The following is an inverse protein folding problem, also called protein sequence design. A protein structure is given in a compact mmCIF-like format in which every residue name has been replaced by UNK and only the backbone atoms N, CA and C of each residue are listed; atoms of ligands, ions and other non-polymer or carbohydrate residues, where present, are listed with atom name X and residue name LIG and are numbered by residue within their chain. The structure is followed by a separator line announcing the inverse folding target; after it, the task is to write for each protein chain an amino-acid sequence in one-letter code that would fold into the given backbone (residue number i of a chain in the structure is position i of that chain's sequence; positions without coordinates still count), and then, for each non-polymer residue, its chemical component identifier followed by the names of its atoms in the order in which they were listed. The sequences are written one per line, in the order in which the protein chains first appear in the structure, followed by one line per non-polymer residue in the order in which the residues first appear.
data_IF_349739017309
#
_entry.id   IF_349739017309
#
_cell.length_a   1.000
_cell.length_b   1.000
_cell.length_c   1.000
_cell.angle_alpha   90.00
_cell.angle_beta   90.00
_cell.angle_gamma   90.00
#
_symmetry.space_group_name_H-M   'P 1'
#
loop_
_entity.id
_entity.type
_entity.pdbx_description
1 polymer ?
#
# COMPACT_ATOMS: atom_id res chain seq x y z
N UNK A 1 -24.20 -13.55 -64.26
CA UNK A 1 -23.10 -14.22 -63.81
C UNK A 1 -23.09 -12.92 -62.66
N UNK A 2 -23.74 -13.27 -61.24
CA UNK A 2 -23.12 -11.69 -59.99
C UNK A 2 -21.91 -12.38 -59.52
N UNK A 3 -21.13 -11.66 -59.42
CA UNK A 3 -19.89 -12.20 -58.44
C UNK A 3 -20.07 -11.65 -57.21
N UNK A 4 -20.36 -12.60 -56.11
CA UNK A 4 -21.05 -11.75 -54.47
C UNK A 4 -19.25 -11.94 -54.20
N UNK A 5 -19.08 -10.56 -53.42
CA UNK A 5 -17.72 -9.75 -52.72
C UNK A 5 -17.86 -10.67 -51.41
N UNK A 6 -17.16 -11.28 -51.16
CA UNK A 6 -17.34 -11.62 -49.51
C UNK A 6 -16.53 -10.64 -48.74
N UNK A 7 -17.09 -9.86 -48.15
CA UNK A 7 -16.19 -8.59 -47.41
C UNK A 7 -16.03 -9.38 -46.00
N UNK A 8 -14.55 -10.14 -45.64
CA UNK A 8 -14.42 -10.71 -44.64
C UNK A 8 -14.23 -9.35 -43.39
N UNK A 9 -14.79 -9.04 -42.56
CA UNK A 9 -14.69 -7.97 -42.11
C UNK A 9 -13.42 -8.59 -40.44
N UNK A 10 -12.48 -8.11 -40.68
CA UNK A 10 -11.45 -8.33 -39.61
C UNK A 10 -11.70 -7.81 -37.82
N UNK A 11 -12.59 -8.53 -37.16
CA UNK A 11 -12.11 -7.49 -36.19
C UNK A 11 -11.32 -7.58 -35.41
N UNK A 12 -10.69 -6.43 -34.96
CA UNK A 12 -9.59 -5.94 -34.72
C UNK A 12 -9.97 -6.00 -32.91
N UNK A 13 -9.40 -7.18 -32.25
CA UNK A 13 -9.50 -7.01 -30.82
C UNK A 13 -9.09 -5.65 -30.51
N UNK A 14 -9.21 -4.66 -29.18
CA UNK A 14 -8.47 -4.12 -28.96
C UNK A 14 -7.83 -4.52 -27.90
N UNK A 15 -6.01 -4.87 -27.77
CA UNK A 15 -5.13 -4.95 -27.08
C UNK A 15 -5.43 -3.95 -25.72
N UNK A 16 -6.25 -4.32 -24.47
CA UNK A 16 -6.09 -3.56 -23.59
C UNK A 16 -4.81 -3.49 -22.81
N UNK A 17 -4.07 -2.35 -22.73
CA UNK A 17 -2.57 -2.11 -22.29
C UNK A 17 -2.93 -2.00 -20.83
N UNK A 18 -2.89 -3.31 -20.67
CA UNK A 18 -2.45 -3.49 -18.84
C UNK A 18 -2.72 -2.31 -18.23
N UNK A 19 -2.91 -1.20 -17.31
CA UNK A 19 -2.21 -0.24 -16.38
C UNK A 19 -1.41 -1.38 -15.44
N UNK A 20 -0.30 -1.48 -15.66
CA UNK A 20 0.72 -1.52 -14.53
C UNK A 20 0.37 -0.28 -13.26
N UNK A 21 -0.05 -0.40 -12.89
CA UNK A 21 -0.80 0.76 -11.52
C UNK A 21 -0.18 -0.40 -10.28
N UNK A 22 0.23 0.14 -9.56
CA UNK A 22 0.84 -0.20 -8.37
C UNK A 22 -0.39 0.00 -7.93
N UNK A 23 -0.95 -1.41 -6.74
CA UNK A 23 -2.08 -1.27 -6.42
C UNK A 23 -3.10 -0.24 -5.85
N UNK A 24 -3.95 -0.05 -4.89
CA UNK A 24 -4.59 1.02 -4.87
C UNK A 24 -3.95 1.94 -3.81
N UNK A 25 -4.40 3.15 -4.47
CA UNK A 25 -3.57 4.32 -2.80
C UNK A 25 -4.39 4.60 -1.75
N UNK A 26 -3.95 5.34 -0.71
CA UNK A 26 -4.90 5.61 0.32
C UNK A 26 -4.47 7.02 0.76
N UNK A 27 -5.07 8.30 0.69
CA UNK A 27 -4.62 9.72 1.40
C UNK A 27 -4.38 9.02 2.67
N UNK A 28 -3.47 9.53 3.02
CA UNK A 28 -3.54 9.95 4.83
C UNK A 28 -4.49 10.18 5.80
N UNK A 29 -5.50 10.55 5.40
CA UNK A 29 -6.54 11.30 6.25
C UNK A 29 -7.57 9.62 5.84
N UNK A 30 -7.55 9.01 4.91
CA UNK A 30 -8.27 8.76 4.12
C UNK A 30 -7.78 6.69 5.08
N UNK A 31 -6.05 6.93 5.09
CA UNK A 31 -5.64 5.85 5.65
C UNK A 31 -6.05 5.64 7.14
N UNK A 32 -5.97 6.75 8.12
CA UNK A 32 -6.56 7.16 9.39
C UNK A 32 -8.07 6.46 9.75
N UNK A 33 -8.96 7.58 8.89
CA UNK A 33 -10.09 6.98 9.07
C UNK A 33 -10.70 5.58 8.92
N UNK A 34 -10.07 4.57 8.15
CA UNK A 34 -10.37 3.42 7.55
C UNK A 34 -9.24 2.26 9.04
N UNK A 35 -8.35 2.80 9.15
CA UNK A 35 -7.52 1.98 10.52
C UNK A 35 -8.45 2.70 11.88
N UNK A 36 -9.08 3.40 12.25
CA UNK A 36 -9.83 4.03 13.23
C UNK A 36 -11.12 3.39 13.22
N UNK A 37 -11.33 3.05 12.36
CA UNK A 37 -12.44 1.85 11.87
C UNK A 37 -12.66 0.54 11.82
N UNK A 38 -11.55 0.14 11.77
CA UNK A 38 -11.40 -1.28 11.75
C UNK A 38 -11.53 -2.21 10.42
N UNK A 39 -11.15 -0.44 9.33
CA UNK A 39 -11.79 -1.74 7.76
C UNK A 39 -10.32 -1.88 6.91
N UNK A 40 -9.36 -1.55 7.94
CA UNK A 40 -8.22 -1.82 7.76
C UNK A 40 -6.68 -1.82 8.66
N UNK A 41 -5.68 -2.51 8.32
CA UNK A 41 -4.84 -3.01 9.08
C UNK A 41 -3.81 -1.92 8.61
N UNK A 42 -3.62 -1.02 9.63
CA UNK A 42 -2.28 -0.11 9.48
C UNK A 42 -0.80 -0.76 9.57
N UNK A 43 -0.27 -0.67 8.45
CA UNK A 43 1.18 -1.06 8.95
C UNK A 43 2.47 0.31 8.44
N UNK A 44 3.00 0.21 9.73
CA UNK A 44 4.26 1.50 9.44
C UNK A 44 5.62 0.74 8.94
N UNK A 45 6.26 0.89 8.03
CA UNK A 45 7.25 -0.01 7.14
C UNK A 45 8.65 0.79 7.58
N UNK A 46 8.86 1.81 8.33
CA UNK A 46 9.64 2.56 8.30
C UNK A 46 11.21 2.03 9.45
N UNK A 47 11.64 2.47 9.58
CA UNK A 47 12.68 2.24 10.76
C UNK A 47 12.34 2.34 11.99
N UNK A 48 13.11 1.44 13.18
CA UNK A 48 12.69 2.11 14.57
C UNK A 48 13.25 3.72 14.57
N UNK A 49 14.52 3.98 13.87
CA UNK A 49 14.92 5.29 14.59
C UNK A 49 13.95 6.05 13.91
N UNK A 50 13.50 6.07 12.79
CA UNK A 50 12.15 7.01 12.54
C UNK A 50 10.98 7.23 12.94
N UNK A 51 10.48 5.85 13.55
CA UNK A 51 9.44 5.68 14.89
C UNK A 51 9.19 6.55 16.31
N UNK A 52 10.79 6.58 16.36
CA UNK A 52 10.68 7.67 17.96
C UNK A 52 11.11 8.59 17.69
N UNK A 53 11.70 9.03 16.39
CA UNK A 53 11.53 10.60 15.80
C UNK A 53 10.77 10.83 15.70
N UNK A 54 9.20 10.53 15.22
CA UNK A 54 8.06 11.25 15.16
C UNK A 54 6.76 10.79 15.65
N UNK A 55 7.15 9.68 16.33
CA UNK A 55 5.97 8.37 16.81
C UNK A 55 5.72 8.03 15.37
N UNK A 56 4.49 7.23 16.01
CA UNK A 56 3.52 6.21 14.44
C UNK A 56 1.83 6.61 15.05
N UNK A 57 1.72 6.30 13.96
CA UNK A 57 0.42 5.93 13.74
C UNK A 57 -0.74 5.30 14.90
N UNK A 58 -1.54 5.98 15.79
CA UNK A 58 -2.23 4.48 16.68
C UNK A 58 -2.65 3.62 16.27
N UNK A 59 -2.33 2.56 16.86
CA UNK A 59 -2.42 1.43 16.32
C UNK A 59 -1.89 0.91 15.17
N UNK A 60 -1.22 1.24 14.55
CA UNK A 60 -0.12 0.85 13.58
C UNK A 60 1.01 -0.79 14.23
N UNK A 61 0.78 -1.58 13.25
CA UNK A 61 1.48 -2.54 13.61
C UNK A 61 2.92 -1.45 13.00
N UNK A 62 4.10 -2.36 12.84
CA UNK A 62 5.65 -1.76 12.74
C UNK A 62 6.59 -2.82 12.38
N UNK A 63 6.92 -2.57 11.01
CA UNK A 63 7.77 -3.60 10.68
C UNK A 63 8.61 -2.82 9.98
N UNK A 64 10.51 -3.41 10.36
CA UNK A 64 11.37 -2.46 9.61
C UNK A 64 11.79 -3.21 8.40
N UNK A 65 10.98 -2.33 7.14
CA UNK A 65 11.12 -2.56 5.65
C UNK A 65 13.19 -3.18 5.76
N UNK A 66 13.99 -2.79 6.11
CA UNK A 66 15.42 -2.79 5.23
C UNK A 66 15.77 -4.50 6.05
N UNK A 67 15.14 -5.08 6.73
CA UNK A 67 15.22 -6.58 7.48
C UNK A 67 14.67 -7.11 6.74
N UNK A 68 14.64 -6.89 5.15
CA UNK A 68 14.36 -8.00 4.61
C UNK A 68 12.90 -8.59 3.99
N UNK A 69 12.62 -9.30 2.48
CA UNK A 69 11.15 -9.64 1.94
C UNK A 69 10.28 -10.66 3.43
N UNK A 70 11.78 -11.73 3.60
CA UNK A 70 11.01 -12.86 4.03
C UNK A 70 10.59 -12.66 5.58
N UNK A 71 11.07 -11.21 6.34
CA UNK A 71 10.85 -10.83 7.59
C UNK A 71 9.59 -9.80 7.82
N UNK A 72 9.35 -8.58 6.13
CA UNK A 72 7.97 -8.35 5.72
C UNK A 72 6.66 -9.09 5.60
N UNK A 73 7.19 -9.91 4.80
CA UNK A 73 6.03 -11.17 4.77
C UNK A 73 5.74 -11.68 5.95
N UNK A 74 6.67 -12.53 7.10
CA UNK A 74 6.19 -13.36 8.18
C UNK A 74 5.70 -12.04 9.02
N UNK A 75 6.16 -11.30 9.15
CA UNK A 75 5.91 -9.81 10.38
C UNK A 75 4.08 -9.95 9.76
N UNK A 76 4.18 -9.45 8.18
CA UNK A 76 2.68 -9.30 7.74
C UNK A 76 1.92 -10.39 7.96
N UNK A 77 2.19 -11.10 7.64
CA UNK A 77 1.16 -12.56 8.32
C UNK A 77 0.80 -12.92 9.64
N UNK A 78 1.87 -12.19 10.16
CA UNK A 78 1.69 -12.60 11.95
C UNK A 78 0.44 -11.25 12.30
N UNK A 79 0.59 -10.15 11.93
CA UNK A 79 -0.10 -8.80 12.10
C UNK A 79 -2.14 -9.22 11.71
N UNK A 80 -2.11 -10.20 10.36
CA UNK A 80 -3.74 -10.05 10.03
C UNK A 80 -3.42 -11.55 10.49
N UNK A 81 -2.96 -12.41 11.28
CA UNK A 81 -3.41 -14.01 11.62
C UNK A 81 -3.71 -14.74 10.46
N UNK A 82 -2.93 -14.56 9.47
CA UNK A 82 -2.66 -15.64 8.36
C UNK A 82 -3.20 -15.18 7.45
N UNK A 83 -4.06 -14.07 6.94
CA UNK A 83 -5.75 -14.40 6.25
C UNK A 83 -4.82 -12.93 5.13
N UNK A 84 -4.75 -13.78 3.78
CA UNK A 84 -4.09 -12.58 2.97
C UNK A 84 -5.37 -11.98 2.20
N UNK A 85 -6.42 -11.92 2.56
CA UNK A 85 -7.45 -11.60 1.98
C UNK A 85 -7.77 -10.39 2.85
N UNK A 86 -7.24 -9.91 4.25
CA UNK A 86 -7.23 -8.74 4.91
C UNK A 86 -6.68 -7.36 4.72
N UNK A 87 -7.44 -6.78 4.77
CA UNK A 87 -7.27 -5.51 4.01
C UNK A 87 -6.09 -5.23 5.00
N UNK A 88 -4.88 -4.05 3.72
CA UNK A 88 -3.58 -3.53 4.57
C UNK A 88 -3.51 -2.59 3.95
N UNK A 89 -2.77 -1.43 5.00
CA UNK A 89 -2.32 0.06 4.88
C UNK A 89 -0.88 -0.07 4.97
N UNK A 90 0.00 0.46 3.89
CA UNK A 90 0.77 0.35 4.07
C UNK A 90 1.74 2.20 4.27
N UNK A 91 2.71 2.64 4.90
CA UNK A 91 2.63 3.71 5.19
C UNK A 91 4.59 3.87 5.35
N UNK A 92 4.83 4.40 4.99
CA UNK A 92 6.37 4.55 4.86
C UNK A 92 6.73 6.31 5.07
N UNK A 93 7.83 6.64 5.08
CA UNK A 93 8.08 8.55 4.69
C UNK A 93 7.75 8.56 4.12
N UNK A 94 7.45 8.32 2.71
CA UNK A 94 7.75 9.20 1.47
C UNK A 94 6.39 8.46 0.28
N UNK A 95 6.03 7.35 0.75
CA UNK A 95 5.46 6.56 -0.41
C UNK A 95 6.44 5.59 -1.01
N UNK A 96 7.80 5.62 -1.11
CA UNK A 96 8.68 5.11 -1.71
C UNK A 96 8.73 3.18 -1.66
N UNK A 97 9.29 3.30 -0.38
CA UNK A 97 9.27 1.55 0.31
C UNK A 97 8.03 0.57 0.57
N UNK A 98 6.55 1.49 0.14
CA UNK A 98 5.65 1.33 0.50
C UNK A 98 5.22 0.32 -0.89
N UNK A 99 5.48 1.36 -2.02
CA UNK A 99 4.78 0.74 -3.22
C UNK A 99 5.67 -0.32 -3.54
N UNK A 100 6.72 -0.61 -3.59
CA UNK A 100 7.97 -1.75 -3.08
C UNK A 100 7.12 -3.04 -2.49
N UNK A 101 6.81 -2.90 -1.32
CA UNK A 101 5.90 -3.44 0.06
C UNK A 101 4.98 -4.27 -1.04
N UNK A 102 4.11 -2.99 -1.33
CA UNK A 102 3.12 -3.46 -1.94
C UNK A 102 2.84 -4.92 -3.13
N UNK A 103 3.75 -4.29 -4.43
CA UNK A 103 3.76 -5.15 -5.32
C UNK A 103 4.76 -6.67 -4.61
N UNK A 104 5.39 -6.63 -3.55
CA UNK A 104 6.11 -8.09 -3.38
C UNK A 104 5.16 -8.41 -2.94
N UNK A 105 3.68 -7.91 -1.94
CA UNK A 105 3.03 -8.52 -0.84
C UNK A 105 1.50 -9.02 -1.56
N UNK A 106 1.67 -8.04 -2.97
CA UNK A 106 0.31 -8.90 -3.89
C UNK A 106 0.85 -9.71 -4.42
N UNK A 107 2.41 -9.98 -4.69
CA UNK A 107 3.07 -11.22 -5.55
C UNK A 107 3.15 -12.54 -4.40
N UNK A 108 2.72 -11.97 -3.13
CA UNK A 108 2.69 -13.02 -2.39
C UNK A 108 1.53 -13.62 -2.09
N UNK A 109 0.29 -12.90 -3.10
CA UNK A 109 -1.04 -13.43 -2.80
C UNK A 109 -2.20 -13.00 -1.79
N UNK A 110 -1.48 -11.85 -1.48
CA UNK A 110 -2.38 -10.49 -0.45
C UNK A 110 -3.28 -9.98 -1.42
N UNK A 111 -4.66 -10.07 -1.27
CA UNK A 111 -5.21 -9.19 -2.18
C UNK A 111 -5.87 -7.68 -1.99
N UNK A 112 -5.78 -7.30 -0.83
CA UNK A 112 -6.28 -6.04 -0.40
C UNK A 112 -5.12 -5.03 0.23
N UNK A 113 -3.90 -4.67 -0.48
CA UNK A 113 -3.03 -3.98 0.10
C UNK A 113 -2.90 -2.32 -0.61
N UNK A 114 -2.93 -1.44 0.40
CA UNK A 114 -3.22 -0.40 -0.19
C UNK A 114 -1.68 0.59 0.17
N UNK A 115 -1.32 1.53 -0.36
CA UNK A 115 0.12 2.32 0.10
C UNK A 115 -0.92 3.83 0.19
N UNK A 116 -0.24 4.42 1.37
CA UNK A 116 -0.10 5.41 2.12
C UNK A 116 0.92 6.42 1.17
N UNK A 117 0.68 7.06 0.00
CA UNK A 117 1.43 7.37 -1.44
C UNK A 117 2.58 8.46 -0.57
N UNK A 118 1.59 9.16 0.19
CA UNK A 118 2.14 10.96 0.47
C UNK A 118 2.72 10.30 2.05
N UNK A 119 2.66 9.18 2.54
CA UNK A 119 3.51 9.14 3.54
C UNK A 119 3.86 9.90 5.00
N UNK A 120 4.62 9.51 5.19
CA UNK A 120 4.66 10.64 7.18
C UNK A 120 4.99 11.52 6.98
N UNK A 121 5.63 11.99 5.70
CA UNK A 121 6.97 13.25 5.65
C UNK A 121 6.03 13.69 4.39
N UNK A 122 5.03 13.21 3.73
CA UNK A 122 4.86 13.95 2.27
C UNK A 122 5.47 13.79 0.72
N UNK A 123 4.64 13.68 -0.32
CA UNK A 123 5.58 13.53 -1.26
C UNK A 123 4.59 14.18 -2.49
N UNK A 124 4.54 14.07 -3.41
CA UNK A 124 3.94 14.54 -4.82
C UNK A 124 2.57 14.22 -4.42
N UNK A 125 1.82 13.04 -3.96
CA UNK A 125 0.59 12.48 -3.77
C UNK A 125 0.34 13.43 -2.84
N UNK A 126 0.96 14.21 -1.91
CA UNK A 126 0.36 14.83 -0.35
C UNK A 126 1.51 15.60 0.52
N UNK A 127 0.66 16.02 1.48
CA UNK A 127 1.42 16.94 2.07
C UNK A 127 1.97 15.95 3.47
N UNK A 128 1.52 15.04 3.30
CA UNK A 128 2.26 13.52 4.51
C UNK A 128 1.20 13.66 5.74
N UNK A 129 1.74 12.66 6.77
CA UNK A 129 0.34 12.69 8.15
C UNK A 129 0.86 13.41 8.77
N UNK A 130 2.12 13.74 8.86
CA UNK A 130 2.92 14.80 10.14
C UNK A 130 2.33 16.43 9.73
N UNK A 131 2.45 16.52 8.37
CA UNK A 131 1.78 17.92 7.93
C UNK A 131 0.50 18.18 8.34
N UNK A 132 -0.47 17.08 8.04
CA UNK A 132 -1.76 17.44 8.11
C UNK A 132 -2.18 17.05 9.58
N UNK A 133 -0.92 17.44 10.51
CA UNK A 133 -1.12 17.03 12.20
C UNK A 133 -2.00 15.70 12.62
N UNK A 134 -2.29 14.45 11.65
CA UNK A 134 -3.12 13.69 12.41
C UNK A 134 -2.26 12.56 13.60
N UNK A 135 -3.76 12.20 14.39
CA UNK A 135 -2.53 11.40 15.95
C UNK A 135 -1.19 10.60 15.66
N UNK A 136 -0.53 11.13 16.65
CA UNK A 136 0.46 10.00 16.38
C UNK A 136 0.51 9.42 17.92
N UNK A 137 1.17 8.23 18.02
CA UNK A 137 1.62 7.57 19.17
C UNK A 137 3.23 7.90 19.42
N UNK A 138 3.61 8.43 21.01
CA UNK A 138 4.82 8.29 20.78
C UNK A 138 5.49 6.73 20.57
N UNK A 139 6.68 6.53 20.19
CA UNK A 139 7.01 5.19 20.57
C UNK A 139 8.77 5.55 20.80
N UNK A 140 8.80 6.10 21.73
CA UNK A 140 10.15 6.19 22.70
C UNK A 140 10.96 5.05 23.01
N UNK A 141 10.20 3.67 22.68
CA UNK A 141 10.95 2.40 23.62
C UNK A 141 10.93 1.80 22.27
N UNK A 142 10.39 2.25 20.97
CA UNK A 142 10.93 1.38 19.75
C UNK A 142 12.22 1.04 19.04
#
# INVERSE_FOLDING_TARGET
MKKLLMITAMLALPLAAGDSHAGPDLSAPDAFAAASAGKVRLIDIRTPQEWRQTGVAPGAGRVDFHRGPEVLLSSVLQIVGGDRNAPIALICRTGNRTSHAQKFLQAQGFTRVYNVSEGMAGSAAGPGWLKRELPLESCAQC
#
